data_IF_473732395374
#
_entry.id   IF_473732395374
#
_cell.length_a   1.000
_cell.length_b   1.000
_cell.length_c   1.000
_cell.angle_alpha   90.00
_cell.angle_beta   90.00
_cell.angle_gamma   90.00
#
_symmetry.space_group_name_H-M   'P 1'
#
loop_
_entity.id
_entity.type
_entity.pdbx_description
1 polymer ?
#
# COMPACT_ATOMS: atom_id res chain seq x y z
N UNK A 1 -6.36 92.97 16.22
CA UNK A 1 -6.91 91.24 16.58
C UNK A 1 -5.55 90.65 16.21
N UNK A 2 -4.78 89.99 16.93
CA UNK A 2 -3.95 88.96 16.68
C UNK A 2 -4.58 87.52 16.98
N UNK A 3 -4.20 86.70 15.84
CA UNK A 3 -4.95 85.90 15.43
C UNK A 3 -3.80 84.83 16.11
N UNK A 4 -4.03 84.17 17.57
CA UNK A 4 -3.21 82.34 17.91
C UNK A 4 -3.90 81.36 17.45
N UNK A 5 -2.97 80.61 16.35
CA UNK A 5 -3.11 79.09 16.15
C UNK A 5 -3.02 78.23 17.08
N UNK A 6 -3.65 77.22 17.38
CA UNK A 6 -3.01 76.25 18.41
C UNK A 6 -3.16 74.98 17.77
N UNK A 7 -2.06 74.39 17.43
CA UNK A 7 -2.19 73.36 16.95
C UNK A 7 -2.11 72.00 18.20
N UNK A 8 -3.22 71.38 17.34
CA UNK A 8 -3.29 69.75 18.76
C UNK A 8 -3.08 69.14 17.97
N UNK A 9 -1.91 68.49 18.83
CA UNK A 9 -1.27 67.02 18.22
C UNK A 9 -2.09 65.91 18.29
N UNK A 10 -2.83 65.17 17.32
CA UNK A 10 -3.23 63.70 17.65
C UNK A 10 -2.00 62.89 17.51
N UNK A 11 -2.25 62.19 18.98
CA UNK A 11 -1.04 61.00 19.04
C UNK A 11 -2.30 59.79 18.71
N UNK A 12 -2.04 59.28 17.72
CA UNK A 12 -2.85 58.02 17.28
C UNK A 12 -1.63 56.86 17.52
N UNK A 13 -2.36 56.15 18.64
CA UNK A 13 -1.58 54.57 19.40
C UNK A 13 -2.21 53.82 18.62
N UNK A 14 -1.28 53.67 17.21
CA UNK A 14 -1.34 52.44 16.48
C UNK A 14 -1.13 51.11 17.04
N UNK A 15 -1.78 50.42 18.08
CA UNK A 15 -1.72 48.82 18.53
C UNK A 15 -1.62 47.61 17.38
N UNK A 16 0.04 47.39 17.32
CA UNK A 16 -0.04 46.34 16.16
C UNK A 16 -0.26 44.93 17.18
N UNK A 17 -1.83 44.46 17.02
CA UNK A 17 -2.03 43.16 17.00
C UNK A 17 -1.04 42.24 16.36
N UNK A 18 0.33 41.68 17.20
CA UNK A 18 0.87 40.71 16.50
C UNK A 18 0.00 39.23 16.81
N UNK A 19 -0.52 38.93 15.94
CA UNK A 19 -0.95 37.76 15.87
C UNK A 19 0.23 36.40 15.81
N UNK A 20 0.38 36.19 16.89
CA UNK A 20 1.18 34.99 16.97
C UNK A 20 1.12 33.63 16.06
N UNK A 21 1.80 33.70 15.22
CA UNK A 21 1.56 32.19 14.06
C UNK A 21 1.65 31.04 14.94
N UNK A 22 1.05 30.40 15.86
CA UNK A 22 0.84 29.19 16.48
C UNK A 22 2.27 28.27 15.47
N UNK A 23 3.26 27.71 15.88
CA UNK A 23 4.11 27.07 14.39
C UNK A 23 2.58 25.84 14.35
N UNK A 24 3.01 25.64 13.08
CA UNK A 24 2.53 24.18 12.54
C UNK A 24 2.99 23.27 13.05
N UNK A 25 2.85 22.27 13.77
CA UNK A 25 3.14 21.11 13.90
C UNK A 25 3.15 20.10 13.21
N UNK A 26 4.37 19.79 12.56
CA UNK A 26 4.15 19.01 11.69
C UNK A 26 4.62 16.94 11.87
N UNK A 27 3.22 16.75 11.44
CA UNK A 27 2.99 15.41 12.12
C UNK A 27 4.04 14.31 11.53
N UNK A 28 4.25 14.59 10.33
CA UNK A 28 5.00 13.57 9.74
C UNK A 28 6.12 14.51 8.89
N UNK A 29 7.45 13.27 8.87
CA UNK A 29 9.06 14.14 7.94
C UNK A 29 9.05 12.79 6.76
N UNK A 30 8.73 13.30 5.97
CA UNK A 30 9.04 12.94 4.74
C UNK A 30 10.77 12.91 3.73
N UNK A 31 10.61 11.87 3.19
CA UNK A 31 10.51 10.77 3.20
C UNK A 31 10.10 9.42 4.41
N UNK A 32 9.44 9.02 4.80
CA UNK A 32 9.45 7.58 5.82
C UNK A 32 10.43 7.02 5.94
N UNK A 33 10.88 6.16 4.27
CA UNK A 33 11.90 5.78 4.29
C UNK A 33 12.71 5.95 2.91
N UNK A 34 14.27 5.91 2.64
CA UNK A 34 15.10 6.37 2.13
C UNK A 34 14.66 5.36 0.09
N UNK A 35 14.05 4.38 1.12
CA UNK A 35 13.66 3.75 -1.07
C UNK A 35 12.22 3.12 -0.46
N UNK A 36 11.89 1.84 -1.03
CA UNK A 36 10.70 1.59 -1.29
C UNK A 36 9.93 2.04 -1.99
N UNK A 37 9.62 0.88 -3.25
CA UNK A 37 8.46 1.59 -4.04
C UNK A 37 7.21 0.42 -3.88
N UNK A 38 6.07 1.03 -4.09
CA UNK A 38 4.74 0.40 -3.43
C UNK A 38 4.72 0.21 -2.72
N UNK A 39 4.52 1.28 -1.86
CA UNK A 39 4.11 1.51 -0.13
C UNK A 39 2.85 1.06 0.41
N UNK A 40 2.62 -0.13 0.95
CA UNK A 40 1.35 -0.47 1.63
C UNK A 40 1.52 -0.85 3.01
N UNK A 41 0.23 -0.32 3.73
CA UNK A 41 0.16 -0.14 5.08
C UNK A 41 -0.89 -0.84 6.02
N UNK A 42 -1.14 -1.77 6.43
CA UNK A 42 -2.30 -2.01 7.37
C UNK A 42 -2.30 -1.53 8.49
N UNK A 43 -3.24 -1.25 9.47
CA UNK A 43 -3.68 -0.75 10.86
C UNK A 43 -4.40 -2.14 11.39
N UNK A 44 -4.27 -2.40 12.85
CA UNK A 44 -4.52 -3.43 13.45
C UNK A 44 -4.09 -3.61 14.46
N UNK A 45 -4.86 -3.34 15.78
CA UNK A 45 -4.96 -3.61 17.12
C UNK A 45 -3.55 -2.70 17.51
N UNK A 46 -3.46 -1.62 16.99
CA UNK A 46 -2.69 -0.39 17.75
C UNK A 46 -1.26 -0.24 16.99
N UNK A 47 -0.94 -1.21 15.99
CA UNK A 47 0.20 -1.25 15.31
C UNK A 47 -0.57 -1.16 13.76
N UNK A 48 0.42 -0.65 12.66
CA UNK A 48 0.95 -0.53 11.75
C UNK A 48 1.71 -1.27 11.07
N UNK A 49 1.41 -2.31 10.41
CA UNK A 49 2.03 -3.61 9.33
C UNK A 49 2.07 -2.76 7.96
N UNK A 50 3.31 -2.57 8.01
CA UNK A 50 4.23 -1.87 6.41
C UNK A 50 4.67 -3.07 5.71
N UNK A 51 4.85 -2.82 4.28
CA UNK A 51 5.48 -3.52 3.40
C UNK A 51 5.73 -2.55 2.23
N UNK A 52 6.73 -3.03 1.29
CA UNK A 52 7.71 -2.51 0.12
C UNK A 52 7.64 -3.38 -0.92
N UNK A 53 8.18 -2.97 -2.45
CA UNK A 53 8.91 -3.72 -3.04
C UNK A 53 10.48 -4.07 -2.58
N UNK A 54 10.79 -5.08 -2.24
CA UNK A 54 12.63 -5.40 -1.74
C UNK A 54 13.20 -6.42 -2.27
N UNK A 55 13.15 -6.06 -3.60
CA UNK A 55 13.95 -7.11 -4.41
C UNK A 55 13.28 -8.58 -4.70
N UNK A 56 13.91 -9.36 -4.42
CA UNK A 56 13.86 -10.87 -4.20
C UNK A 56 13.13 -11.70 -3.00
N UNK A 57 12.66 -10.76 -2.21
CA UNK A 57 12.37 -11.19 -0.79
C UNK A 57 10.87 -10.05 -0.25
N UNK A 58 10.08 -10.89 0.70
CA UNK A 58 9.11 -9.97 0.88
C UNK A 58 9.23 -9.55 2.50
N UNK A 59 9.54 -8.36 3.17
CA UNK A 59 9.57 -7.97 3.84
C UNK A 59 8.62 -6.71 5.00
N UNK A 60 8.60 -7.24 5.93
CA UNK A 60 6.98 -7.13 6.93
C UNK A 60 7.64 -5.50 8.19
N UNK A 61 7.22 -4.50 8.01
CA UNK A 61 7.65 -3.32 9.58
C UNK A 61 6.36 -4.11 10.28
N UNK A 62 6.28 -3.23 11.68
CA UNK A 62 5.88 -2.98 12.56
C UNK A 62 6.06 -2.11 13.65
N UNK A 63 4.75 -1.59 13.50
CA UNK A 63 5.20 -0.15 14.25
C UNK A 63 4.16 0.39 15.09
N UNK A 64 4.07 1.40 16.06
CA UNK A 64 2.73 1.89 16.88
C UNK A 64 2.39 3.38 16.09
N UNK A 65 3.23 3.46 15.50
CA UNK A 65 3.42 4.98 14.04
C UNK A 65 4.43 5.35 13.53
N UNK A 66 3.54 5.39 12.47
CA UNK A 66 4.41 5.50 10.93
C UNK A 66 5.13 6.49 10.73
N UNK A 67 5.19 7.36 11.64
CA UNK A 67 6.41 8.20 11.83
C UNK A 67 8.12 8.02 12.10
N UNK A 68 7.71 6.41 13.59
CA UNK A 68 8.95 6.05 13.57
C UNK A 68 8.94 4.54 13.03
N UNK A 69 8.55 4.39 11.50
CA UNK A 69 8.89 3.82 10.54
C UNK A 69 10.37 3.46 10.12
N UNK A 70 11.31 4.31 10.35
CA UNK A 70 12.64 4.00 9.89
C UNK A 70 13.36 2.93 10.77
N UNK A 71 12.81 3.48 12.32
CA UNK A 71 13.65 2.69 13.39
C UNK A 71 12.61 1.31 13.81
N UNK A 72 11.74 0.92 12.85
CA UNK A 72 10.42 -0.04 13.09
C UNK A 72 11.19 -1.19 13.16
N UNK A 73 10.76 -1.75 14.29
CA UNK A 73 11.06 -3.74 13.70
C UNK A 73 10.63 -3.77 12.58
N UNK A 74 11.71 -5.08 11.77
CA UNK A 74 11.55 -4.85 10.48
C UNK A 74 11.59 -6.71 10.26
N UNK A 75 11.45 -7.80 9.58
CA UNK A 75 12.16 -8.79 8.93
C UNK A 75 11.95 -9.40 7.75
N UNK A 76 12.39 -10.19 7.28
CA UNK A 76 12.33 -10.55 5.66
C UNK A 76 11.26 -12.02 6.52
N UNK A 77 9.68 -11.93 5.95
CA UNK A 77 8.91 -12.70 6.48
C UNK A 77 8.81 -13.87 5.38
N UNK A 78 9.28 -14.05 4.16
CA UNK A 78 9.24 -15.16 3.33
C UNK A 78 10.59 -14.63 1.96
N UNK A 79 11.07 -15.95 1.24
CA UNK A 79 12.20 -16.08 0.42
C UNK A 79 11.15 -17.12 -0.15
N UNK A 80 11.56 -17.04 -1.80
CA UNK A 80 10.82 -17.66 -2.84
C UNK A 80 11.67 -19.38 -3.17
N UNK A 81 11.32 -19.95 -3.03
CA UNK A 81 12.07 -21.48 -3.24
C UNK A 81 13.22 -20.64 -4.88
N UNK A 82 14.34 -21.01 -5.11
CA UNK A 82 14.33 -20.26 -6.45
C UNK A 82 14.00 -21.69 -7.77
N UNK A 83 14.23 -21.18 -8.92
CA UNK A 83 13.99 -21.70 -9.87
C UNK A 83 11.96 -21.63 -10.13
N UNK A 84 11.10 -21.32 -9.15
CA UNK A 84 9.41 -21.14 -9.39
C UNK A 84 9.77 -20.66 -10.12
N UNK A 85 8.25 -20.62 -10.65
CA UNK A 85 7.53 -19.21 -11.18
C UNK A 85 6.92 -17.77 -10.52
N UNK A 86 7.28 -18.10 -9.32
CA UNK A 86 7.04 -17.07 -8.55
C UNK A 86 8.81 -16.43 -7.69
N UNK A 87 9.85 -16.95 -8.54
CA UNK A 87 11.17 -16.73 -7.78
C UNK A 87 11.65 -15.77 -7.82
N UNK A 88 10.80 -14.80 -9.19
CA UNK A 88 11.60 -13.59 -9.77
C UNK A 88 11.08 -12.18 -9.76
N UNK A 89 11.48 -11.12 -9.63
CA UNK A 89 10.98 -9.85 -9.67
C UNK A 89 9.44 -10.02 -8.45
N UNK A 90 9.60 -9.72 -7.57
CA UNK A 90 8.51 -9.89 -6.49
C UNK A 90 8.23 -8.10 -6.05
N UNK A 91 7.16 -7.96 -6.85
CA UNK A 91 6.50 -6.42 -6.83
C UNK A 91 5.41 -6.61 -5.76
N UNK A 92 5.00 -5.10 -5.26
CA UNK A 92 3.77 -4.43 -4.24
C UNK A 92 3.36 -5.30 -3.84
N UNK A 93 4.03 -6.17 -2.65
CA UNK A 93 3.31 -6.75 -1.32
C UNK A 93 2.87 -5.95 -0.92
N UNK A 94 1.19 -6.40 -0.46
CA UNK A 94 0.23 -5.63 0.59
C UNK A 94 -0.72 -7.08 1.48
N UNK A 95 -0.35 -6.51 2.54
CA UNK A 95 -0.61 -7.50 3.77
C UNK A 95 -2.14 -7.43 4.33
N UNK A 96 -2.93 -7.97 4.61
CA UNK A 96 -3.92 -7.86 4.72
C UNK A 96 -4.45 -8.74 5.98
N UNK A 97 -5.79 -8.53 7.12
CA UNK A 97 -6.07 -9.10 7.55
C UNK A 97 -7.68 -9.42 7.54
N UNK A 98 -7.80 -11.12 6.83
CA UNK A 98 -9.35 -11.21 5.85
C UNK A 98 -9.20 -12.60 6.98
N UNK A 99 -11.08 -12.75 8.15
CA UNK A 99 -11.51 -13.94 8.24
C UNK A 99 -10.46 -14.46 9.27
N UNK A 100 -9.78 -13.51 10.04
CA UNK A 100 -9.54 -13.71 11.40
C UNK A 100 -7.78 -14.28 10.98
N UNK A 101 -7.18 -14.24 9.73
CA UNK A 101 -6.30 -14.28 9.16
C UNK A 101 -5.22 -13.96 8.82
N UNK A 102 -4.09 -13.46 8.33
CA UNK A 102 -3.19 -12.51 7.81
C UNK A 102 -2.74 -13.15 6.57
N UNK A 103 -2.76 -12.41 5.47
CA UNK A 103 -2.77 -12.82 4.22
C UNK A 103 -1.70 -11.49 3.63
N UNK A 104 -0.65 -12.01 2.33
CA UNK A 104 0.52 -11.46 1.98
C UNK A 104 0.70 -11.55 0.27
N UNK A 105 -0.37 -10.59 -0.05
CA UNK A 105 -0.32 -10.93 -1.80
C UNK A 105 0.67 -9.97 -2.56
N UNK A 106 1.21 -10.55 -3.06
CA UNK A 106 2.26 -9.71 -4.17
C UNK A 106 1.91 -10.24 -5.50
N UNK A 107 2.94 -9.87 -6.53
CA UNK A 107 3.30 -9.93 -7.92
C UNK A 107 4.40 -10.58 -8.09
N UNK A 108 5.02 -11.85 -8.63
CA UNK A 108 6.14 -12.36 -9.29
C UNK A 108 5.97 -13.32 -10.56
N UNK A 109 7.25 -13.43 -11.05
CA UNK A 109 7.36 -14.23 -11.91
C UNK A 109 8.73 -14.99 -11.84
N UNK A 110 9.44 -15.80 -12.86
CA UNK A 110 10.53 -16.55 -13.33
C UNK A 110 12.01 -15.75 -13.94
N UNK A 111 11.71 -14.27 -13.89
CA UNK A 111 12.71 -14.13 -14.60
C UNK A 111 12.19 -13.03 -16.12
N UNK A 112 11.04 -13.36 -16.25
CA UNK A 112 10.28 -13.23 -18.06
C UNK A 112 9.00 -12.63 -17.54
N UNK A 113 8.86 -11.24 -17.66
CA UNK A 113 7.95 -10.27 -17.35
C UNK A 113 6.29 -11.26 -17.82
N UNK A 114 6.33 -11.36 -19.12
CA UNK A 114 4.76 -12.21 -19.47
C UNK A 114 4.31 -12.88 -18.65
N UNK A 115 5.27 -13.67 -17.78
CA UNK A 115 4.88 -14.49 -16.59
C UNK A 115 4.40 -14.35 -15.52
N UNK A 116 4.42 -12.87 -15.05
CA UNK A 116 4.15 -12.25 -13.45
C UNK A 116 2.30 -12.88 -13.13
N UNK A 117 2.31 -13.38 -12.41
CA UNK A 117 1.01 -13.68 -11.84
C UNK A 117 1.06 -12.71 -10.33
N UNK A 118 0.02 -12.90 -9.87
CA UNK A 118 -0.23 -12.83 -8.35
C UNK A 118 -0.54 -13.81 -7.93
N UNK A 119 0.02 -13.79 -6.37
CA UNK A 119 0.32 -15.14 -5.54
C UNK A 119 0.34 -14.79 -4.15
N UNK A 120 -0.25 -15.05 -2.96
CA UNK A 120 -0.39 -15.36 -1.83
C UNK A 120 -0.21 -15.87 -0.81
N UNK A 121 0.16 -15.60 0.67
CA UNK A 121 0.90 -16.09 1.99
C UNK A 121 -0.06 -16.07 2.93
N UNK A 122 -0.03 -16.88 3.49
CA UNK A 122 -1.07 -16.90 4.68
C UNK A 122 -0.27 -17.28 5.95
N UNK A 123 -0.88 -16.62 6.94
CA UNK A 123 -0.13 -16.56 8.26
C UNK A 123 -1.23 -16.38 9.60
N UNK A 124 -1.31 -17.72 10.27
CA UNK A 124 -2.50 -17.61 11.21
C UNK A 124 -2.36 -17.42 12.51
N UNK A 125 -0.77 -17.21 12.49
CA UNK A 125 -0.64 -16.30 13.93
C UNK A 125 -1.29 -14.80 14.06
N UNK A 126 -1.83 -14.69 15.89
CA UNK A 126 -2.50 -13.51 15.81
C UNK A 126 -0.80 -12.01 15.71
N UNK A 127 0.18 -12.47 15.61
CA UNK A 127 0.93 -11.83 15.23
C UNK A 127 1.53 -12.07 13.78
N UNK A 128 2.09 -11.39 12.85
CA UNK A 128 2.42 -12.49 11.62
C UNK A 128 4.06 -11.63 12.23
N UNK A 129 4.55 -11.27 12.80
CA UNK A 129 5.94 -10.75 13.03
C UNK A 129 6.22 -12.14 13.42
N UNK A 130 5.14 -13.07 14.04
CA UNK A 130 6.04 -14.35 14.85
C UNK A 130 5.46 -15.72 14.38
N UNK A 131 4.65 -15.54 13.40
CA UNK A 131 4.24 -16.88 13.11
C UNK A 131 4.57 -17.83 11.66
N UNK A 132 4.45 -18.37 11.08
CA UNK A 132 4.94 -18.98 9.98
C UNK A 132 3.79 -18.44 8.46
N UNK A 133 4.64 -18.15 7.41
CA UNK A 133 3.57 -17.40 6.35
C UNK A 133 4.19 -19.31 5.21
N UNK A 134 2.87 -19.29 5.01
CA UNK A 134 2.38 -20.87 3.91
C UNK A 134 2.16 -20.07 3.45
N UNK A 135 2.86 -20.67 1.41
CA UNK A 135 2.75 -20.24 0.57
C UNK A 135 1.16 -20.79 -0.32
N UNK A 136 0.31 -20.18 -0.50
CA UNK A 136 -1.35 -20.79 -1.09
C UNK A 136 -1.11 -20.82 -2.31
N UNK A 137 -0.46 -20.22 -3.27
CA UNK A 137 -0.57 -20.52 -4.64
C UNK A 137 -0.95 -19.36 -5.23
N UNK A 138 -0.92 -19.49 -6.39
CA UNK A 138 -1.17 -18.42 -7.33
C UNK A 138 -2.79 -18.08 -7.73
N UNK A 139 -3.54 -16.84 -7.53
CA UNK A 139 -4.51 -16.12 -7.15
C UNK A 139 -4.70 -15.56 -9.08
N UNK A 140 -5.64 -16.28 -9.13
CA UNK A 140 -6.13 -15.84 -10.99
C UNK A 140 -7.42 -16.72 -11.02
N UNK A 141 -8.16 -15.98 -12.39
CA UNK A 141 -9.09 -16.46 -12.65
C UNK A 141 -8.78 -17.61 -13.54
N UNK A 142 -9.85 -17.99 -14.22
CA UNK A 142 -9.72 -19.33 -15.40
C UNK A 142 -8.96 -18.45 -16.58
N UNK A 143 -8.95 -17.43 -16.65
CA UNK A 143 -7.85 -17.20 -17.94
C UNK A 143 -6.21 -17.07 -17.49
N UNK A 144 -6.10 -17.25 -16.79
CA UNK A 144 -5.04 -17.08 -16.05
C UNK A 144 -3.74 -15.94 -16.81
N UNK A 145 -4.39 -14.45 -17.18
CA UNK A 145 -3.57 -13.48 -17.63
C UNK A 145 -2.59 -12.96 -16.61
N UNK A 146 -1.62 -12.46 -17.41
CA UNK A 146 -0.74 -11.22 -16.50
C UNK A 146 -1.17 -10.50 -15.92
N UNK A 147 -1.06 -10.34 -14.52
CA UNK A 147 -1.80 -9.45 -13.27
C UNK A 147 -0.39 -9.34 -12.27
N UNK A 148 -0.31 -7.78 -12.04
CA UNK A 148 0.15 -7.75 -10.71
C UNK A 148 -0.53 -6.32 -10.13
N UNK A 149 -0.02 -5.86 -9.08
CA UNK A 149 -0.70 -4.94 -8.21
C UNK A 149 -1.97 -5.30 -8.03
N UNK A 150 -2.09 -6.52 -6.73
CA UNK A 150 -3.67 -6.89 -6.28
C UNK A 150 -3.37 -6.28 -4.72
N UNK A 151 -5.21 -5.62 -5.17
CA UNK A 151 -5.46 -5.01 -3.59
C UNK A 151 -6.46 -6.04 -3.58
N UNK A 152 -7.00 -6.10 -2.09
CA UNK A 152 -7.83 -6.83 -1.61
C UNK A 152 -9.07 -6.38 -0.61
N UNK A 153 -10.71 -6.24 -1.04
CA UNK A 153 -11.73 -5.62 0.00
C UNK A 153 -12.74 -6.53 0.18
N UNK A 154 -13.59 -6.07 1.22
CA UNK A 154 -14.77 -6.76 0.84
C UNK A 154 -15.89 -5.79 0.58
N UNK A 155 -17.14 -6.16 -0.12
CA UNK A 155 -18.35 -4.96 -0.10
C UNK A 155 -19.79 -6.30 0.18
N UNK A 156 -20.31 -5.64 1.07
CA UNK A 156 -21.65 -6.11 1.19
C UNK A 156 -21.60 -7.43 1.34
N UNK A 157 -20.33 -7.99 2.19
CA UNK A 157 -20.01 -9.33 2.72
C UNK A 157 -19.12 -9.96 1.97
N UNK A 158 -18.76 -10.26 0.75
CA UNK A 158 -18.73 -10.49 -0.59
C UNK A 158 -16.68 -9.82 -0.68
N UNK A 159 -15.77 -11.11 -0.50
CA UNK A 159 -14.87 -10.41 -0.96
C UNK A 159 -14.08 -10.25 -2.36
N UNK A 160 -13.63 -9.33 -2.67
CA UNK A 160 -13.36 -8.76 -4.05
C UNK A 160 -11.40 -9.08 -4.14
N UNK A 161 -11.36 -9.05 -5.11
CA UNK A 161 -9.74 -8.93 -5.74
C UNK A 161 -9.75 -6.94 -6.68
N UNK A 162 -8.86 -6.83 -6.79
CA UNK A 162 -8.80 -5.68 -7.97
C UNK A 162 -7.58 -5.61 -8.09
N UNK A 163 -7.28 -5.72 -9.44
CA UNK A 163 -5.52 -5.59 -9.96
C UNK A 163 -5.24 -4.95 -11.14
N UNK A 164 -4.33 -4.78 -11.52
CA UNK A 164 -3.59 -4.59 -12.82
C UNK A 164 -3.31 -6.00 -13.90
N UNK A 165 -3.63 -5.54 -14.84
CA UNK A 165 -3.41 -7.38 -15.79
C UNK A 165 -3.82 -6.98 -17.26
N UNK A 166 -3.50 -7.95 -18.21
CA UNK A 166 -3.41 -7.69 -19.66
C UNK A 166 -4.83 -8.78 -19.84
N UNK A 167 -5.25 -7.92 -20.97
CA UNK A 167 -6.59 -8.33 -21.65
C UNK A 167 -6.05 -10.08 -22.61
N UNK A 168 -5.10 -9.86 -23.23
CA UNK A 168 -4.58 -11.14 -23.57
C UNK A 168 -3.38 -11.44 -23.29
N UNK A 169 -2.42 -12.80 -24.09
CA UNK A 169 -1.46 -13.09 -23.60
C UNK A 169 -0.07 -12.50 -24.16
N UNK A 170 -0.29 -11.07 -24.47
CA UNK A 170 1.30 -10.63 -25.20
C UNK A 170 1.29 -9.17 -24.49
N UNK A 171 2.30 -8.74 -24.29
CA UNK A 171 2.96 -7.66 -23.40
C UNK A 171 1.83 -6.64 -24.48
N UNK A 172 1.04 -6.01 -23.61
CA UNK A 172 0.57 -4.60 -24.03
C UNK A 172 -0.10 -3.57 -23.14
N UNK A 173 -1.41 -3.27 -23.22
CA UNK A 173 -1.99 -2.40 -22.60
C UNK A 173 -2.23 -3.04 -21.25
N UNK A 174 -2.07 -2.32 -20.11
CA UNK A 174 -2.39 -2.81 -18.59
C UNK A 174 -3.99 -2.24 -18.21
N UNK A 175 -5.07 -3.29 -17.84
CA UNK A 175 -6.49 -2.70 -17.51
C UNK A 175 -6.37 -2.82 -16.03
N UNK A 176 -7.09 -1.90 -15.47
CA UNK A 176 -7.81 -2.43 -14.11
C UNK A 176 -9.18 -3.31 -14.03
N UNK A 177 -8.93 -4.55 -13.24
CA UNK A 177 -10.17 -5.72 -13.64
C UNK A 177 -10.15 -5.66 -12.06
N UNK A 178 -11.41 -6.18 -11.86
CA UNK A 178 -12.01 -6.89 -10.34
C UNK A 178 -12.53 -7.83 -10.61
N UNK A 179 -12.83 -9.06 -10.05
CA UNK A 179 -13.62 -10.37 -9.52
C UNK A 179 -13.64 -10.68 -7.91
N UNK A 180 -14.99 -11.10 -7.70
CA UNK A 180 -15.23 -11.94 -6.71
C UNK A 180 -14.08 -13.04 -6.62
N UNK A 181 -13.78 -13.27 -4.69
CA UNK A 181 -13.41 -14.03 -4.34
C UNK A 181 -14.02 -15.49 -3.41
N UNK A 182 -13.61 -16.48 -3.69
CA UNK A 182 -14.36 -18.12 -2.88
C UNK A 182 -14.20 -17.68 -1.43
N UNK A 183 -12.70 -17.85 -1.35
CA UNK A 183 -11.87 -16.96 -0.25
C UNK A 183 -10.41 -16.51 -0.95
N UNK A 184 -9.49 -15.98 0.49
CA UNK A 184 -8.66 -15.36 0.38
C UNK A 184 -7.77 -15.44 -0.71
N UNK A 185 -7.48 -16.79 -1.41
CA UNK A 185 -6.92 -16.99 -2.24
C UNK A 185 -7.61 -17.99 -3.81
N UNK A 186 -8.70 -17.32 -3.92
CA UNK A 186 -9.66 -18.07 -4.80
C UNK A 186 -10.67 -17.20 -5.66
N UNK A 187 -10.37 -16.45 -7.01
CA UNK A 187 -11.26 -16.17 -7.62
C UNK A 187 -12.58 -16.74 -7.98
N UNK A 188 -13.98 -15.72 -7.78
CA UNK A 188 -15.06 -16.73 -8.00
C UNK A 188 -15.46 -15.89 -9.63
N UNK A 189 -15.30 -17.09 -10.35
CA UNK A 189 -15.90 -16.47 -11.64
C UNK A 189 -14.72 -15.44 -12.94
N UNK A 190 -15.61 -14.85 -13.54
CA UNK A 190 -14.77 -14.11 -14.51
C UNK A 190 -14.57 -13.20 -13.82
N UNK A 191 -13.45 -12.40 -14.40
CA UNK A 191 -12.95 -10.83 -14.07
C UNK A 191 -13.37 -9.75 -14.70
N UNK A 192 -13.95 -8.58 -14.63
CA UNK A 192 -14.39 -7.16 -15.30
C UNK A 192 -13.36 -6.91 -15.51
N UNK A 193 -13.09 -6.15 -16.54
CA UNK A 193 -12.81 -4.81 -16.76
C UNK A 193 -13.28 -3.42 -16.12
N UNK A 194 -12.53 -2.85 -15.46
CA UNK A 194 -13.35 -1.43 -14.87
C UNK A 194 -12.48 -0.09 -15.29
N UNK A 195 -11.37 -0.06 -15.51
CA UNK A 195 -10.35 0.76 -16.44
C UNK A 195 -9.48 0.14 -17.42
N UNK A 196 -9.12 1.16 -18.11
CA UNK A 196 -7.91 1.48 -19.17
C UNK A 196 -7.18 2.49 -19.73
N UNK A 197 -6.38 2.57 -20.25
CA UNK A 197 -5.20 3.36 -20.85
C UNK A 197 -6.39 3.67 -22.33
N UNK A 198 -6.88 5.15 -22.65
CA UNK A 198 -7.76 4.85 -24.21
C UNK A 198 -6.46 5.93 -24.53
N UNK A 199 -5.32 6.00 -24.58
CA UNK A 199 -4.05 6.30 -24.85
C UNK A 199 -3.17 5.55 -25.93
#
# INVERSE_FOLDING_TARGET
MKKVIFIMSFLTCLSTQSQAQVPQKYLFVNPLLPYGADPYSFYKDGYYYYTHTAQNKLMLWKTKNLTQLKSAENKVVWTPPEGTFYSKELWAPEIHFIQGKWYLYFAADNGENKNHRMYVLENDSLDPMNGNWTFKGKVADENDKWAIDGDIFEHEEQLYMIWSGWEGDKNGQQNIYIAKMKNPWTIDGNRKKISGSDY
#
